data_IF_404832569400
#
_entry.id   IF_404832569400
#
_cell.length_a   1.000
_cell.length_b   1.000
_cell.length_c   1.000
_cell.angle_alpha   90.00
_cell.angle_beta   90.00
_cell.angle_gamma   90.00
#
_symmetry.space_group_name_H-M   'P 1'
#
loop_
_entity.id
_entity.type
_entity.pdbx_description
1 polymer ?
#
# COMPACT_ATOMS: atom_id res chain seq x y z
N UNK A 1 42.48 29.89 -14.49
CA UNK A 1 43.04 29.61 -13.11
C UNK A 1 41.71 28.96 -11.85
N UNK A 2 41.58 27.71 -12.13
CA UNK A 2 40.52 27.21 -10.77
C UNK A 2 41.74 26.05 -9.68
N UNK A 3 41.57 26.51 -8.63
CA UNK A 3 42.35 25.41 -7.81
C UNK A 3 42.24 24.32 -7.56
N UNK A 4 42.67 23.05 -7.69
CA UNK A 4 42.21 22.17 -7.18
C UNK A 4 42.07 21.60 -5.67
N UNK A 5 41.03 21.10 -5.52
CA UNK A 5 40.46 20.74 -3.88
C UNK A 5 40.85 19.11 -3.43
N UNK A 6 42.00 18.81 -3.32
CA UNK A 6 42.65 17.68 -2.36
C UNK A 6 41.50 17.41 -1.51
N UNK A 7 40.81 16.43 -1.46
CA UNK A 7 39.95 15.79 -0.52
C UNK A 7 40.84 14.50 0.33
N UNK A 8 40.92 14.50 1.32
CA UNK A 8 41.64 13.10 1.84
C UNK A 8 40.86 11.96 2.25
N UNK A 9 40.58 11.13 1.88
CA UNK A 9 40.08 9.96 2.88
C UNK A 9 39.84 9.66 3.91
N UNK A 10 38.93 9.02 4.60
CA UNK A 10 38.68 8.34 6.08
C UNK A 10 39.38 7.05 6.39
N UNK A 11 39.96 6.93 7.40
CA UNK A 11 40.76 5.54 7.92
C UNK A 11 39.59 4.62 8.45
N UNK A 12 40.02 3.53 7.64
CA UNK A 12 39.22 1.98 8.14
C UNK A 12 39.02 2.22 10.13
N UNK A 13 37.58 1.73 10.53
CA UNK A 13 37.09 1.89 11.61
C UNK A 13 37.00 -0.18 11.72
N UNK A 14 38.15 -0.29 13.13
CA UNK A 14 37.94 -1.69 13.23
C UNK A 14 36.49 -2.31 13.99
N UNK A 15 36.22 -3.31 13.45
CA UNK A 15 34.73 -4.20 13.94
C UNK A 15 35.54 -5.40 15.66
N UNK A 16 34.65 -5.20 16.15
CA UNK A 16 35.13 -6.41 17.63
C UNK A 16 34.69 -7.82 17.28
N UNK A 17 35.22 -9.00 17.12
CA UNK A 17 34.64 -10.05 17.47
C UNK A 17 33.96 -11.07 18.09
N UNK A 18 32.93 -11.22 17.87
CA UNK A 18 32.01 -11.60 19.26
C UNK A 18 32.70 -13.43 19.11
N UNK A 19 33.17 -13.57 20.45
CA UNK A 19 33.47 -14.86 20.96
C UNK A 19 32.48 -16.05 20.94
N UNK A 20 32.35 -16.55 20.17
CA UNK A 20 31.30 -18.00 20.60
C UNK A 20 31.70 -18.95 21.66
N UNK A 21 31.29 -19.11 22.59
CA UNK A 21 31.00 -19.73 24.13
C UNK A 21 30.52 -21.13 23.37
N UNK A 22 31.15 -22.03 23.23
CA UNK A 22 30.19 -23.50 23.60
C UNK A 22 30.32 -24.17 24.81
N UNK A 23 29.00 -24.43 25.72
CA UNK A 23 29.11 -25.26 26.71
C UNK A 23 28.63 -26.20 26.34
N UNK A 24 29.03 -27.57 26.36
CA UNK A 24 28.96 -28.84 26.46
C UNK A 24 28.56 -29.34 28.02
N UNK A 25 27.12 -29.88 26.95
CA UNK A 25 25.97 -30.59 28.35
C UNK A 25 26.83 -32.38 28.72
N UNK A 26 27.30 -32.24 29.36
CA UNK A 26 27.34 -33.97 30.35
C UNK A 26 26.26 -34.61 30.38
N UNK A 27 25.81 -35.91 29.29
CA UNK A 27 25.06 -36.51 29.66
C UNK A 27 25.19 -37.81 30.90
N UNK A 28 24.30 -37.77 31.63
CA UNK A 28 24.39 -39.16 32.82
C UNK A 28 23.69 -40.47 31.83
N UNK A 29 23.92 -41.12 31.96
CA UNK A 29 23.33 -42.65 31.23
C UNK A 29 23.24 -42.92 33.30
N UNK A 30 21.52 -43.21 33.55
CA UNK A 30 20.72 -44.27 34.27
C UNK A 30 20.32 -45.63 33.51
N UNK A 31 20.70 -46.45 33.53
CA UNK A 31 20.46 -47.87 33.86
C UNK A 31 19.48 -48.33 34.25
N UNK A 32 18.20 -48.32 33.51
CA UNK A 32 16.86 -48.78 34.32
C UNK A 32 16.08 -50.18 33.54
N UNK A 33 16.78 -51.46 34.05
CA UNK A 33 15.97 -52.66 33.48
C UNK A 33 14.67 -52.66 33.84
N UNK A 34 13.47 -52.44 33.05
CA UNK A 34 12.06 -53.15 33.49
C UNK A 34 11.82 -53.84 32.23
N UNK A 35 11.55 -55.07 32.74
CA UNK A 35 10.59 -56.05 32.06
C UNK A 35 9.17 -55.73 32.05
N UNK A 36 8.53 -54.93 31.10
CA UNK A 36 7.25 -55.23 30.95
C UNK A 36 6.11 -55.57 29.57
N UNK A 37 5.39 -56.41 29.82
CA UNK A 37 4.32 -57.08 28.94
C UNK A 37 4.21 -55.87 27.93
N UNK A 38 4.36 -56.51 26.71
CA UNK A 38 3.96 -55.60 25.13
C UNK A 38 2.52 -56.20 25.27
N UNK A 39 1.13 -55.70 25.55
CA UNK A 39 0.01 -55.75 25.05
C UNK A 39 -0.24 -54.67 23.97
N UNK A 40 -0.45 -55.14 22.35
CA UNK A 40 -0.33 -54.42 21.82
C UNK A 40 -1.88 -54.06 21.33
N UNK A 41 -2.51 -52.62 21.73
CA UNK A 41 -3.71 -52.35 21.21
C UNK A 41 -3.43 -51.88 20.13
N UNK A 42 -3.62 -52.31 18.62
CA UNK A 42 -4.01 -51.83 17.49
C UNK A 42 -4.93 -50.42 17.68
N UNK A 43 -5.14 -49.65 17.98
CA UNK A 43 -6.09 -48.43 17.85
C UNK A 43 -6.00 -47.90 16.04
N UNK A 44 -7.39 -47.70 16.15
CA UNK A 44 -7.17 -47.31 14.26
C UNK A 44 -6.95 -45.79 14.26
N UNK A 45 -5.80 -45.80 13.51
CA UNK A 45 -5.28 -44.28 13.50
C UNK A 45 -6.28 -43.50 12.06
N UNK A 46 -7.51 -43.16 12.69
CA UNK A 46 -8.20 -42.16 12.26
C UNK A 46 -7.14 -41.21 11.42
N UNK A 47 -6.96 -41.37 10.19
CA UNK A 47 -6.37 -40.04 9.48
C UNK A 47 -7.21 -38.62 9.50
N UNK A 48 -6.74 -37.74 10.55
CA UNK A 48 -6.83 -36.53 10.88
C UNK A 48 -6.35 -35.48 10.09
N UNK A 49 -5.47 -36.15 9.07
CA UNK A 49 -4.27 -35.18 8.21
C UNK A 49 -5.28 -34.64 7.30
N UNK A 50 -6.42 -35.07 6.69
CA UNK A 50 -6.59 -34.51 5.63
C UNK A 50 -7.91 -33.38 5.75
N UNK A 51 -8.28 -33.12 6.82
CA UNK A 51 -9.17 -32.33 7.03
C UNK A 51 -8.20 -30.49 7.43
N UNK A 52 -7.07 -30.58 7.93
CA UNK A 52 -6.19 -29.18 8.34
C UNK A 52 -5.86 -28.48 6.86
N UNK A 53 -5.52 -29.12 6.32
CA UNK A 53 -5.14 -28.35 5.07
C UNK A 53 -6.10 -27.35 4.07
N UNK A 54 -7.38 -27.44 4.05
CA UNK A 54 -8.82 -27.33 3.29
C UNK A 54 -8.57 -26.07 4.01
N UNK A 55 -8.90 -26.11 5.55
CA UNK A 55 -9.13 -24.79 6.90
C UNK A 55 -8.14 -24.15 6.40
N UNK A 56 -6.93 -24.26 6.09
CA UNK A 56 -6.11 -23.11 5.59
C UNK A 56 -6.15 -22.14 4.80
N UNK A 57 -6.00 -22.72 3.19
CA UNK A 57 -6.43 -22.44 2.28
C UNK A 57 -7.62 -21.23 2.12
N UNK A 58 -9.00 -22.00 2.79
CA UNK A 58 -10.11 -21.41 3.28
C UNK A 58 -10.04 -19.85 3.54
N UNK A 59 -9.04 -19.90 5.14
CA UNK A 59 -8.81 -18.71 5.95
C UNK A 59 -8.06 -17.98 5.19
N UNK A 60 -7.40 -18.01 4.61
CA UNK A 60 -6.55 -17.40 3.67
C UNK A 60 -7.08 -16.47 2.70
N UNK A 61 -7.57 -17.51 2.12
CA UNK A 61 -8.83 -16.60 1.23
C UNK A 61 -9.79 -15.34 1.88
N UNK A 62 -10.41 -15.93 3.04
CA UNK A 62 -10.88 -15.11 3.60
C UNK A 62 -10.20 -13.53 4.12
N UNK A 63 -8.84 -13.78 4.13
CA UNK A 63 -7.88 -12.71 4.87
C UNK A 63 -7.47 -11.98 3.42
N UNK A 64 -7.42 -12.81 1.98
CA UNK A 64 -7.44 -11.86 1.05
C UNK A 64 -8.38 -11.23 0.48
N UNK A 65 -9.94 -11.50 0.76
CA UNK A 65 -10.90 -11.16 0.65
C UNK A 65 -11.20 -9.70 1.22
N UNK A 66 -10.60 -9.77 2.62
CA UNK A 66 -10.89 -8.39 3.75
C UNK A 66 -9.76 -7.60 2.82
N UNK A 67 -8.72 -7.99 3.03
CA UNK A 67 -7.46 -6.98 2.25
C UNK A 67 -7.39 -6.65 0.69
N UNK A 68 -8.35 -7.53 -0.50
CA UNK A 68 -8.65 -6.45 -1.70
C UNK A 68 -9.32 -5.49 -1.79
N UNK A 69 -10.31 -5.16 -0.79
CA UNK A 69 -11.43 -3.91 -1.61
C UNK A 69 -10.51 -2.86 -0.93
N UNK A 70 -10.79 -1.58 -1.99
CA UNK A 70 -10.38 -0.46 -1.61
C UNK A 70 -9.79 0.37 -2.73
N UNK A 71 -9.85 2.03 -2.65
CA UNK A 71 -8.98 2.52 -3.24
C UNK A 71 -7.28 2.59 -3.03
N UNK A 72 -6.73 2.48 -4.38
CA UNK A 72 -5.13 2.30 -4.61
C UNK A 72 -4.65 2.98 -5.30
N UNK A 73 -3.48 3.86 -5.34
CA UNK A 73 -2.70 4.42 -6.29
C UNK A 73 -1.30 4.80 -6.11
N UNK A 74 -0.82 4.63 -7.21
CA UNK A 74 0.83 4.38 -7.36
C UNK A 74 1.50 5.77 -7.16
N UNK A 75 0.71 6.88 -7.08
CA UNK A 75 1.08 8.16 -6.36
C UNK A 75 2.51 8.08 -6.20
N UNK A 76 3.00 7.98 -5.13
CA UNK A 76 4.09 7.85 -4.46
C UNK A 76 5.25 7.28 -5.72
N UNK A 77 4.95 6.14 -6.31
CA UNK A 77 6.14 5.59 -7.12
C UNK A 77 6.40 6.45 -8.69
N UNK A 78 4.57 7.12 -8.58
CA UNK A 78 5.18 7.57 -10.09
C UNK A 78 5.89 9.59 -9.69
N UNK A 79 5.51 9.75 -9.19
CA UNK A 79 6.68 10.84 -8.29
C UNK A 79 7.68 10.82 -8.14
N UNK A 80 8.13 9.86 -7.76
CA UNK A 80 9.95 9.69 -7.27
C UNK A 80 9.75 9.24 -8.44
N UNK A 81 9.83 8.25 -9.44
CA UNK A 81 10.38 7.97 -10.66
C UNK A 81 10.10 8.94 -11.59
N UNK A 82 9.35 9.80 -11.61
CA UNK A 82 9.91 11.12 -12.60
C UNK A 82 10.94 12.09 -11.77
N UNK A 83 11.11 12.15 -10.48
CA UNK A 83 12.39 12.87 -9.59
C UNK A 83 13.06 12.24 -10.05
N UNK A 84 13.54 10.88 -9.87
CA UNK A 84 14.84 10.13 -9.98
C UNK A 84 15.31 9.83 -11.56
N UNK A 85 14.29 10.48 -12.55
CA UNK A 85 14.88 10.29 -13.93
C UNK A 85 14.79 8.32 -14.59
N UNK A 86 13.81 7.72 -13.84
CA UNK A 86 14.08 6.72 -14.16
C UNK A 86 13.78 6.33 -15.61
N UNK A 87 14.58 5.25 -15.97
CA UNK A 87 14.42 5.33 -17.94
C UNK A 87 13.13 4.79 -18.19
N UNK A 88 12.18 4.21 -17.14
CA UNK A 88 10.64 3.75 -17.65
C UNK A 88 10.04 4.38 -16.82
N UNK A 89 10.04 5.28 -16.43
CA UNK A 89 8.92 5.87 -14.78
C UNK A 89 7.74 5.09 -15.30
N UNK A 90 6.68 4.77 -13.73
CA UNK A 90 5.25 4.14 -13.93
C UNK A 90 4.40 5.55 -13.87
N UNK A 91 3.56 5.46 -15.41
CA UNK A 91 2.58 6.26 -15.40
C UNK A 91 1.72 6.10 -13.76
N UNK A 92 1.10 7.40 -13.72
CA UNK A 92 0.19 7.54 -12.17
C UNK A 92 -1.11 6.71 -12.73
N UNK A 93 -1.47 5.23 -11.96
CA UNK A 93 -2.54 5.26 -12.20
C UNK A 93 -3.12 5.10 -10.60
N UNK A 94 -4.81 4.99 -10.95
CA UNK A 94 -5.70 4.72 -9.49
C UNK A 94 -6.13 3.15 -10.28
N UNK A 95 -6.15 2.38 -8.80
CA UNK A 95 -6.83 1.23 -9.05
C UNK A 95 -8.32 0.62 -7.67
N UNK A 96 -9.40 1.21 -8.20
CA UNK A 96 -10.72 0.79 -7.22
C UNK A 96 -11.03 -0.97 -7.61
N UNK A 97 -10.84 -1.66 -6.27
CA UNK A 97 -11.33 -2.93 -5.94
C UNK A 97 -12.73 -2.82 -5.08
N UNK A 98 -13.73 -3.43 -5.65
CA UNK A 98 -14.58 -3.43 -5.11
C UNK A 98 -15.68 -4.76 -4.75
N UNK A 99 -16.19 -5.85 -3.65
CA UNK A 99 -16.75 -6.41 -3.56
C UNK A 99 -18.06 -6.73 -4.50
N UNK A 100 -18.08 -7.75 -5.25
CA UNK A 100 -19.67 -7.96 -6.10
C UNK A 100 -20.84 -8.43 -4.93
N UNK A 101 -21.65 -8.67 -5.54
CA UNK A 101 -22.77 -9.16 -4.97
C UNK A 101 -22.60 -11.03 -5.03
N UNK A 102 -21.73 -10.75 -5.67
CA UNK A 102 -21.46 -12.89 -5.95
C UNK A 102 -20.41 -13.05 -4.98
N UNK A 103 -20.34 -14.31 -4.12
CA UNK A 103 -19.29 -14.52 -2.89
C UNK A 103 -18.13 -14.60 -3.57
N UNK A 104 -16.95 -14.24 -2.77
CA UNK A 104 -15.55 -14.39 -3.63
C UNK A 104 -15.00 -13.63 -5.03
N UNK A 105 -16.33 -12.59 -5.18
CA UNK A 105 -15.99 -11.81 -6.75
C UNK A 105 -15.52 -10.65 -6.16
N UNK A 106 -14.66 -9.95 -7.23
CA UNK A 106 -14.63 -8.43 -7.18
C UNK A 106 -14.15 -7.74 -8.49
N UNK A 107 -14.62 -6.92 -8.43
CA UNK A 107 -14.43 -5.68 -9.87
C UNK A 107 -13.33 -5.00 -9.51
N UNK A 108 -12.05 -4.76 -10.15
CA UNK A 108 -10.99 -4.58 -10.12
C UNK A 108 -11.16 -3.09 -10.99
N UNK A 109 -10.76 -1.86 -11.10
CA UNK A 109 -11.59 -0.75 -12.44
C UNK A 109 -9.51 -0.16 -11.87
N UNK A 110 -8.91 -0.28 -12.90
CA UNK A 110 -7.99 0.71 -13.53
C UNK A 110 -8.60 1.71 -13.50
N UNK A 111 -7.88 2.89 -13.96
CA UNK A 111 -7.93 4.80 -14.25
C UNK A 111 -6.45 5.18 -13.97
N UNK A 112 -6.64 5.93 -15.16
CA UNK A 112 -5.72 7.34 -15.14
C UNK A 112 -5.99 8.36 -14.34
N UNK A 113 -4.97 9.39 -14.23
CA UNK A 113 -5.31 10.33 -13.41
C UNK A 113 -6.79 11.41 -13.29
N UNK A 114 -6.78 11.54 -14.73
CA UNK A 114 -7.99 12.29 -15.19
C UNK A 114 -9.42 11.39 -15.14
N UNK A 115 -9.40 10.08 -14.52
CA UNK A 115 -10.35 9.44 -14.29
C UNK A 115 -10.62 8.33 -15.63
N UNK A 116 -10.16 8.61 -16.31
CA UNK A 116 -10.25 7.61 -18.03
C UNK A 116 -10.04 6.02 -17.38
N UNK A 117 -11.07 5.17 -17.95
CA UNK A 117 -11.22 3.94 -17.52
C UNK A 117 -9.93 3.30 -18.24
N UNK A 118 -8.69 2.47 -17.67
CA UNK A 118 -8.36 1.99 -18.69
C UNK A 118 -8.28 0.35 -18.69
N UNK A 119 -8.86 0.16 -18.09
CA UNK A 119 -9.47 -1.83 -17.71
C UNK A 119 -10.05 -1.62 -16.46
N UNK A 120 -11.45 -3.08 -16.95
CA UNK A 120 -11.93 -3.32 -16.02
C UNK A 120 -12.04 -5.00 -15.94
N UNK A 121 -11.24 -5.55 -14.73
CA UNK A 121 -11.19 -6.89 -14.40
C UNK A 121 -12.34 -7.45 -13.39
N UNK A 122 -13.12 -8.28 -13.74
CA UNK A 122 -13.39 -9.23 -12.48
C UNK A 122 -12.80 -10.73 -11.84
N UNK A 123 -12.16 -10.47 -10.74
CA UNK A 123 -11.21 -11.59 -9.87
C UNK A 123 -12.29 -12.28 -9.13
N UNK A 124 -12.07 -14.03 -9.43
CA UNK A 124 -12.68 -14.27 -8.72
C UNK A 124 -12.20 -15.39 -7.75
N UNK A 125 -12.41 -15.83 -6.50
CA UNK A 125 -11.08 -16.63 -5.78
C UNK A 125 -11.70 -17.99 -5.47
N UNK A 126 -10.83 -18.80 -5.35
CA UNK A 126 -11.27 -20.16 -5.28
C UNK A 126 -10.18 -20.79 -4.65
N UNK A 127 -10.67 -22.11 -3.76
CA UNK A 127 -9.63 -23.13 -3.30
C UNK A 127 -9.32 -23.78 -4.05
N UNK A 128 -7.59 -23.76 -4.24
CA UNK A 128 -7.19 -24.98 -5.03
C UNK A 128 -5.74 -25.90 -4.21
N UNK A 129 -6.75 -27.23 -3.69
CA UNK A 129 -6.04 -28.45 -2.56
C UNK A 129 -5.22 -28.65 -3.96
N UNK A 130 -4.95 -28.71 -4.85
CA UNK A 130 -3.98 -29.42 -5.66
C UNK A 130 -2.21 -28.71 -5.48
N UNK A 131 -2.81 -27.38 -5.61
CA UNK A 131 -1.62 -26.12 -5.44
C UNK A 131 -1.24 -25.96 -3.97
N UNK A 132 -1.95 -26.23 -2.88
CA UNK A 132 -1.86 -25.78 -1.68
C UNK A 132 -1.93 -24.21 -1.68
N UNK A 133 -2.72 -23.62 -2.64
CA UNK A 133 -2.88 -22.11 -2.38
C UNK A 133 -4.57 -21.60 -3.23
N UNK A 134 -4.47 -19.93 -2.61
CA UNK A 134 -5.64 -19.34 -3.48
C UNK A 134 -5.31 -19.27 -4.52
N UNK A 135 -6.44 -19.65 -5.45
CA UNK A 135 -6.69 -19.24 -7.24
C UNK A 135 -7.26 -18.12 -7.54
N UNK A 136 -6.69 -17.17 -8.29
CA UNK A 136 -7.69 -16.22 -8.47
C UNK A 136 -7.63 -15.58 -10.25
N UNK A 137 -8.94 -16.26 -10.53
CA UNK A 137 -9.20 -16.02 -11.98
C UNK A 137 -9.44 -15.07 -12.09
N UNK A 138 -8.89 -14.01 -13.32
CA UNK A 138 -8.92 -12.88 -13.76
C UNK A 138 -9.59 -12.84 -15.21
N UNK A 139 -10.97 -12.11 -15.42
CA UNK A 139 -11.63 -12.14 -16.31
C UNK A 139 -11.54 -10.29 -16.56
N UNK A 140 -10.55 -10.48 -17.87
CA UNK A 140 -11.08 -8.66 -18.35
C UNK A 140 -12.47 -7.92 -19.26
N UNK A 141 -12.52 -7.17 -19.11
CA UNK A 141 -13.96 -7.13 -19.98
C UNK A 141 -13.62 -6.80 -21.40
N UNK A 142 -12.63 -6.77 -21.84
CA UNK A 142 -12.08 -6.13 -22.79
C UNK A 142 -11.22 -7.25 -23.65
N UNK A 143 -10.32 -8.05 -23.10
CA UNK A 143 -9.16 -9.17 -23.25
C UNK A 143 -9.76 -10.30 -23.36
N UNK A 144 -10.78 -10.63 -22.40
CA UNK A 144 -11.57 -11.83 -21.79
C UNK A 144 -10.49 -12.46 -20.71
N UNK A 145 -10.82 -13.87 -20.55
CA UNK A 145 -10.16 -14.61 -19.82
C UNK A 145 -8.53 -14.69 -19.45
N UNK A 146 -7.63 -14.02 -18.41
CA UNK A 146 -6.16 -14.09 -18.29
C UNK A 146 -5.77 -14.95 -17.45
N UNK A 147 -4.44 -15.07 -17.20
CA UNK A 147 -3.67 -15.85 -16.67
C UNK A 147 -4.06 -16.13 -15.42
N UNK A 148 -4.85 -17.17 -14.70
CA UNK A 148 -4.67 -17.21 -13.40
C UNK A 148 -3.33 -17.03 -12.39
N UNK A 149 -3.78 -16.80 -11.39
CA UNK A 149 -2.57 -16.64 -10.25
C UNK A 149 -2.62 -17.41 -8.79
N UNK A 150 -1.74 -18.04 -8.58
CA UNK A 150 -2.09 -18.58 -7.44
C UNK A 150 -1.10 -17.74 -5.71
N UNK A 151 -2.17 -17.44 -4.87
CA UNK A 151 -1.67 -16.80 -3.42
C UNK A 151 -1.14 -17.99 -3.28
N UNK A 152 -0.06 -17.18 -1.99
CA UNK A 152 0.41 -18.31 -1.00
C UNK A 152 0.83 -17.35 0.11
N UNK A 153 0.66 -17.42 1.41
CA UNK A 153 1.12 -16.63 2.76
C UNK A 153 2.66 -16.58 2.08
N UNK A 154 3.17 -15.72 2.90
CA UNK A 154 4.41 -15.31 3.52
C UNK A 154 4.34 -14.22 4.42
N UNK A 155 4.68 -14.84 5.54
CA UNK A 155 4.43 -13.97 6.88
C UNK A 155 2.99 -13.40 7.11
N UNK A 156 3.28 -11.90 7.07
CA UNK A 156 1.88 -11.02 7.37
C UNK A 156 1.64 -10.27 5.97
N UNK A 157 1.87 -11.11 4.50
CA UNK A 157 1.38 -10.63 3.29
C UNK A 157 1.37 -11.79 2.72
N UNK A 158 0.55 -11.54 0.92
CA UNK A 158 0.79 -12.76 0.02
C UNK A 158 0.97 -12.20 -1.26
N UNK A 159 1.62 -13.63 -1.76
CA UNK A 159 2.00 -13.60 -2.83
C UNK A 159 1.69 -14.28 -3.84
N UNK A 160 1.55 -13.68 -4.97
CA UNK A 160 0.88 -14.49 -6.01
C UNK A 160 1.37 -14.99 -7.28
N UNK A 161 1.32 -15.56 -7.92
CA UNK A 161 1.82 -15.96 -9.20
C UNK A 161 1.45 -16.43 -10.55
N UNK A 162 1.24 -16.37 -11.64
CA UNK A 162 0.86 -17.12 -13.08
C UNK A 162 1.62 -18.36 -13.00
N UNK A 163 1.24 -19.42 -13.74
CA UNK A 163 1.78 -20.29 -14.33
C UNK A 163 3.06 -19.80 -15.60
N UNK A 164 4.39 -20.45 -15.30
CA UNK A 164 5.60 -19.89 -16.28
C UNK A 164 5.14 -19.90 -17.72
N UNK A 165 4.47 -21.05 -18.40
CA UNK A 165 4.07 -21.39 -19.74
C UNK A 165 2.10 -20.47 -20.13
N UNK A 166 2.15 -19.26 -19.22
CA UNK A 166 1.10 -18.59 -19.29
C UNK A 166 1.32 -17.40 -20.27
N UNK A 167 0.58 -17.51 -20.93
CA UNK A 167 1.17 -16.39 -22.10
C UNK A 167 0.59 -14.94 -21.65
N UNK A 168 1.76 -13.56 -21.14
CA UNK A 168 1.36 -12.47 -20.73
C UNK A 168 0.20 -11.91 -21.53
N UNK A 169 -0.66 -11.25 -20.76
CA UNK A 169 -1.48 -10.35 -21.81
C UNK A 169 -0.92 -8.81 -21.26
N UNK A 170 -1.20 -7.94 -22.16
CA UNK A 170 -0.62 -6.52 -21.64
C UNK A 170 -1.59 -6.25 -20.97
N UNK A 171 -1.77 -5.90 -19.49
CA UNK A 171 -2.54 -4.47 -18.05
C UNK A 171 -3.10 -6.24 -17.46
N UNK A 172 -2.80 -7.38 -17.74
CA UNK A 172 -2.99 -8.25 -16.69
C UNK A 172 -1.76 -8.26 -15.76
N UNK A 173 -2.14 -8.84 -14.28
CA UNK A 173 -0.83 -9.24 -13.50
C UNK A 173 -0.77 -10.11 -13.97
N UNK A 174 0.73 -10.52 -13.60
CA UNK A 174 0.51 -12.50 -13.41
C UNK A 174 1.55 -12.49 -12.05
N UNK A 175 2.29 -11.52 -11.27
CA UNK A 175 2.77 -11.35 -10.32
C UNK A 175 2.20 -10.42 -9.20
N UNK A 176 1.67 -10.52 -8.30
CA UNK A 176 0.82 -9.75 -7.32
C UNK A 176 1.42 -9.98 -5.85
N UNK A 177 1.51 -9.13 -4.95
CA UNK A 177 1.83 -9.12 -3.48
C UNK A 177 0.90 -7.96 -2.60
N UNK A 178 0.23 -8.94 -1.92
CA UNK A 178 -0.81 -7.72 -1.18
C UNK A 178 -0.27 -7.85 0.28
N UNK A 179 -0.56 -6.83 0.87
CA UNK A 179 -0.07 -6.83 2.18
C UNK A 179 -1.73 -5.35 2.76
N UNK A 180 -1.36 -5.55 3.94
CA UNK A 180 -2.44 -4.49 4.57
C UNK A 180 -2.59 -2.95 4.14
N UNK A 181 -1.57 -2.50 3.39
CA UNK A 181 -1.36 -1.12 2.67
C UNK A 181 -0.91 -0.94 1.05
N UNK A 182 -1.02 -2.12 0.70
CA UNK A 182 -0.17 -2.13 -0.63
C UNK A 182 -0.83 -3.42 -1.29
N UNK A 183 -0.66 -3.21 -2.75
CA UNK A 183 -0.58 -4.18 -3.57
C UNK A 183 0.23 -3.75 -4.27
N UNK A 184 1.35 -5.03 -4.80
CA UNK A 184 2.26 -4.79 -6.00
C UNK A 184 1.42 -5.09 -7.56
N UNK A 185 1.36 -4.78 -8.57
CA UNK A 185 1.19 -5.67 -9.57
C UNK A 185 2.41 -5.45 -10.73
N UNK A 186 2.58 -7.14 -10.50
CA UNK A 186 3.94 -7.38 -11.63
C UNK A 186 3.64 -7.47 -13.44
N UNK A 187 4.22 -7.14 -14.10
CA UNK A 187 4.49 -8.03 -15.50
C UNK A 187 5.76 -8.63 -15.66
N UNK A 188 5.99 -9.63 -16.88
CA UNK A 188 6.99 -10.47 -16.78
C UNK A 188 7.88 -9.03 -18.07
N UNK A 189 6.97 -8.74 -19.02
CA UNK A 189 7.61 -7.46 -19.87
C UNK A 189 8.72 -6.31 -19.10
N UNK A 190 7.71 -5.92 -17.29
CA UNK A 190 8.12 -5.01 -16.90
C UNK A 190 9.11 -5.34 -15.76
N UNK A 191 10.43 -4.97 -15.57
CA UNK A 191 11.17 -5.41 -14.41
C UNK A 191 10.53 -4.71 -13.19
N UNK A 192 9.73 -3.96 -13.26
CA UNK A 192 9.19 -3.16 -12.18
C UNK A 192 7.66 -3.14 -11.90
N UNK A 193 7.22 -3.56 -10.98
CA UNK A 193 5.80 -3.71 -10.08
C UNK A 193 5.31 -2.25 -10.04
N UNK A 194 4.25 -1.93 -10.27
CA UNK A 194 2.99 -0.95 -10.49
C UNK A 194 3.30 -0.81 -8.79
N UNK A 195 3.82 -0.44 -8.11
CA UNK A 195 3.27 -0.06 -6.63
C UNK A 195 2.09 0.66 -6.09
N UNK A 196 0.81 0.40 -5.90
CA UNK A 196 -0.69 1.09 -5.42
C UNK A 196 -0.41 0.79 -3.54
N UNK A 197 -0.39 1.93 -3.60
CA UNK A 197 -0.67 2.21 -1.58
C UNK A 197 -2.77 2.45 -1.92
N UNK A 198 -2.87 1.53 -0.32
CA UNK A 198 -3.59 1.57 -0.18
C UNK A 198 -4.18 3.56 -0.03
N UNK A 199 -5.29 4.17 -0.55
CA UNK A 199 -5.82 5.33 0.03
C UNK A 199 -6.67 5.17 1.39
N UNK A 200 -6.84 6.33 1.97
CA UNK A 200 -7.80 6.21 3.18
C UNK A 200 -8.32 7.48 2.62
N UNK A 201 -9.95 7.53 2.88
CA UNK A 201 -10.40 8.87 3.25
C UNK A 201 -10.42 10.05 3.99
N UNK A 202 -10.65 11.11 3.59
CA UNK A 202 -10.73 12.09 4.30
C UNK A 202 -11.20 13.61 3.87
N UNK A 203 -12.16 13.94 5.20
CA UNK A 203 -13.36 15.33 4.81
C UNK A 203 -12.43 16.44 5.34
N UNK A 204 -12.36 17.08 4.90
CA UNK A 204 -12.21 18.19 4.45
C UNK A 204 -12.69 19.69 4.90
N UNK A 205 -12.09 20.71 5.88
CA UNK A 205 -12.73 21.95 5.95
C UNK A 205 -11.62 23.17 5.52
N UNK A 206 -11.87 24.22 4.68
CA UNK A 206 -11.24 25.38 4.70
C UNK A 206 -11.72 26.95 5.14
N UNK A 207 -11.51 27.14 6.30
CA UNK A 207 -11.79 28.55 7.01
C UNK A 207 -11.17 29.85 6.67
N UNK A 208 -11.65 30.35 5.79
CA UNK A 208 -10.70 32.09 5.51
C UNK A 208 -11.85 33.13 6.36
N UNK A 209 -10.83 33.85 6.84
CA UNK A 209 -10.91 34.65 7.93
C UNK A 209 -11.69 36.65 6.95
N UNK A 210 -12.32 36.52 7.91
CA UNK A 210 -12.90 38.16 6.79
C UNK A 210 -11.75 39.49 6.71
N UNK A 211 -12.34 40.21 6.50
CA UNK A 211 -11.22 41.13 6.06
C UNK A 211 -11.02 42.02 7.27
N UNK A 212 -9.50 42.08 7.30
CA UNK A 212 -8.90 42.13 8.59
C UNK A 212 -7.84 41.15 9.64
N UNK A 213 -8.50 39.68 8.99
CA UNK A 213 -7.95 38.57 9.52
C UNK A 213 -7.83 38.58 10.96
N UNK A 214 -8.41 39.28 11.76
CA UNK A 214 -8.22 38.96 13.35
C UNK A 214 -9.27 37.70 13.55
N UNK A 215 -9.02 37.17 15.28
CA UNK A 215 -9.45 36.23 16.43
C UNK A 215 -11.26 36.37 15.49
N UNK A 216 -11.57 37.56 16.07
CA UNK A 216 -13.09 38.24 16.09
C UNK A 216 -13.26 38.35 14.75
N UNK A 217 -13.19 38.29 13.50
CA UNK A 217 -13.48 38.03 12.40
C UNK A 217 -14.47 37.10 11.78
N UNK A 218 -15.32 36.82 11.07
CA UNK A 218 -16.15 36.31 10.78
C UNK A 218 -15.47 35.11 9.69
N UNK A 219 -15.45 34.12 9.79
CA UNK A 219 -14.93 32.63 8.95
C UNK A 219 -16.21 32.63 7.53
N UNK A 220 -15.27 32.95 6.51
CA UNK A 220 -16.09 32.14 5.27
C UNK A 220 -15.59 30.46 5.86
N UNK A 221 -16.65 29.58 6.18
CA UNK A 221 -16.06 28.17 5.76
C UNK A 221 -16.51 27.38 4.48
N UNK A 222 -15.62 26.54 4.17
CA UNK A 222 -16.07 25.61 3.14
C UNK A 222 -15.81 24.31 3.21
N UNK A 223 -17.06 23.42 3.53
CA UNK A 223 -17.12 22.35 3.87
C UNK A 223 -16.89 20.94 2.86
N UNK A 224 -16.89 19.85 3.58
CA UNK A 224 -17.26 18.81 2.52
C UNK A 224 -16.45 18.84 1.72
N UNK A 225 -15.36 19.35 1.96
CA UNK A 225 -14.17 19.02 1.27
C UNK A 225 -13.47 17.29 1.24
N UNK A 226 -14.03 16.74 -0.01
CA UNK A 226 -13.48 15.18 0.46
C UNK A 226 -12.60 14.90 -0.64
N UNK A 227 -11.67 13.83 0.12
CA UNK A 227 -10.49 13.51 -0.71
C UNK A 227 -9.87 12.29 -0.18
N UNK A 228 -8.60 11.52 -0.96
CA UNK A 228 -7.71 10.84 -0.25
C UNK A 228 -6.61 11.40 0.09
N UNK A 229 -5.76 10.06 0.57
CA UNK A 229 -4.41 10.46 0.96
C UNK A 229 -3.05 10.51 0.28
N UNK A 230 -3.93 9.93 -1.20
CA UNK A 230 -2.69 9.56 -2.25
C UNK A 230 -2.66 10.26 -2.98
N UNK A 231 -2.56 11.82 -2.98
CA UNK A 231 -2.04 12.73 -3.59
C UNK A 231 -3.60 13.31 -4.25
N UNK A 232 -4.67 13.36 -4.00
CA UNK A 232 -6.05 13.70 -4.23
C UNK A 232 -6.20 15.52 -4.15
N UNK A 233 -6.43 15.92 -4.57
CA UNK A 233 -6.79 17.22 -4.76
C UNK A 233 -8.31 17.72 -4.67
N UNK A 234 -8.82 18.56 -3.97
CA UNK A 234 -10.22 18.80 -3.89
C UNK A 234 -10.11 20.57 -4.36
N UNK A 235 -11.42 21.15 -4.73
CA UNK A 235 -10.93 22.67 -5.20
C UNK A 235 -12.17 23.01 -4.66
N UNK A 236 -12.02 24.80 -4.24
CA UNK A 236 -13.38 25.93 -4.25
C UNK A 236 -13.18 27.29 -4.62
N UNK A 237 -13.80 27.76 -4.89
CA UNK A 237 -13.53 28.89 -5.08
C UNK A 237 -14.06 30.08 -3.92
N UNK A 238 -12.98 31.04 -3.68
CA UNK A 238 -13.53 31.73 -2.39
C UNK A 238 -14.09 33.04 -3.09
N UNK A 239 -14.25 33.86 -1.99
CA UNK A 239 -15.06 35.07 -2.54
C UNK A 239 -14.77 35.98 -3.49
N UNK A 240 -13.31 36.26 -3.31
CA UNK A 240 -12.74 37.08 -4.11
C UNK A 240 -12.08 36.84 -5.66
N UNK A 241 -13.17 35.08 -6.26
CA UNK A 241 -12.66 34.32 -7.32
C UNK A 241 -11.51 33.27 -6.93
N UNK A 242 -11.06 33.48 -6.02
CA UNK A 242 -10.04 33.07 -6.24
C UNK A 242 -9.97 30.91 -6.22
N UNK A 243 -9.26 30.43 -7.05
CA UNK A 243 -9.58 28.73 -7.17
C UNK A 243 -8.33 28.32 -6.25
N UNK A 244 -9.12 28.48 -4.72
CA UNK A 244 -8.25 27.08 -4.00
C UNK A 244 -8.07 25.54 -4.06
N UNK A 245 -7.35 24.85 -3.31
CA UNK A 245 -7.11 23.94 -3.23
C UNK A 245 -6.49 22.98 -2.16
N UNK A 246 -7.29 21.90 -1.88
CA UNK A 246 -6.43 21.24 -0.75
C UNK A 246 -5.82 19.80 -1.33
N UNK A 247 -4.78 19.71 -1.21
CA UNK A 247 -3.87 18.43 -1.53
C UNK A 247 -3.82 17.76 -0.68
N UNK A 248 -4.06 16.26 -0.39
CA UNK A 248 -3.44 15.42 0.69
C UNK A 248 -2.81 14.44 0.20
N UNK A 249 -1.46 14.39 0.43
CA UNK A 249 -0.52 13.55 0.23
C UNK A 249 0.44 12.47 1.18
N UNK A 250 -0.03 11.13 1.20
CA UNK A 250 1.34 10.26 2.23
C UNK A 250 1.96 9.94 1.74
N UNK A 251 3.03 10.42 2.06
CA UNK A 251 4.40 10.59 1.12
C UNK A 251 5.27 9.39 1.84
N UNK A 252 5.47 8.32 1.35
CA UNK A 252 6.43 6.98 1.13
C UNK A 252 7.99 7.28 0.39
N UNK A 253 9.25 8.08 1.61
CA UNK A 253 10.03 8.27 1.08
C UNK A 253 10.75 6.86 0.87
N UNK A 254 11.33 6.72 -0.26
CA UNK A 254 12.02 5.53 -0.85
C UNK A 254 13.23 5.34 -0.23
N UNK A 255 13.96 6.45 0.31
CA UNK A 255 15.43 6.29 0.41
C UNK A 255 16.20 7.73 1.32
N UNK A 256 16.84 7.90 2.03
CA UNK A 256 17.59 8.85 2.89
C UNK A 256 18.31 9.75 1.79
N UNK A 257 18.29 11.56 2.23
CA UNK A 257 19.07 12.01 0.90
C UNK A 257 20.29 11.38 0.98
N UNK A 258 20.99 12.24 0.29
CA UNK A 258 22.28 12.17 -0.07
C UNK A 258 23.43 12.19 1.00
N UNK A 259 22.74 13.55 1.95
CA UNK A 259 23.82 13.70 3.07
C UNK A 259 23.31 12.89 4.18
N UNK A 260 22.51 11.77 3.78
CA UNK A 260 22.88 10.54 5.31
C UNK A 260 21.46 11.17 6.25
N UNK A 261 20.37 12.17 5.53
CA UNK A 261 19.47 12.64 6.50
C UNK A 261 18.55 11.44 6.17
N UNK A 262 18.09 10.99 7.21
CA UNK A 262 16.39 10.17 6.75
C UNK A 262 15.06 10.71 6.81
N UNK A 263 14.91 11.23 5.95
CA UNK A 263 13.22 10.97 5.17
C UNK A 263 12.31 10.23 6.02
N UNK A 264 11.43 11.37 6.52
CA UNK A 264 10.20 10.02 7.37
C UNK A 264 9.07 10.35 6.53
N UNK A 265 8.60 9.22 6.40
CA UNK A 265 7.23 9.25 5.69
C UNK A 265 6.42 9.73 6.43
N UNK A 266 5.44 10.69 5.50
CA UNK A 266 4.47 11.74 6.18
C UNK A 266 3.62 11.79 5.79
N UNK A 267 2.22 12.11 6.08
CA UNK A 267 1.01 12.70 5.77
C UNK A 267 0.87 14.46 5.75
N UNK A 268 1.24 14.88 4.63
CA UNK A 268 1.33 16.52 3.98
C UNK A 268 0.19 16.67 3.62
N UNK A 269 -0.33 18.29 3.95
CA UNK A 269 -1.34 18.70 3.57
C UNK A 269 -1.08 19.78 2.73
N UNK A 270 -1.41 20.35 1.62
CA UNK A 270 -0.97 21.52 0.90
C UNK A 270 -2.24 22.57 0.84
N UNK A 271 -1.74 23.93 0.63
CA UNK A 271 -3.12 24.47 0.44
C UNK A 271 -2.42 25.03 -1.70
N UNK A 272 -2.97 25.10 -2.36
CA UNK A 272 -2.73 25.55 -3.72
C UNK A 272 -3.97 26.08 -4.34
N UNK A 273 -3.31 26.87 -5.12
CA UNK A 273 -3.94 27.71 -5.85
C UNK A 273 -3.63 27.21 -7.25
N UNK A 274 -5.11 27.50 -7.85
CA UNK A 274 -5.09 27.41 -9.60
C UNK A 274 -5.25 28.53 -10.32
N UNK A 275 -4.90 29.09 -11.07
CA UNK A 275 -4.84 30.22 -11.90
C UNK A 275 -5.65 29.76 -13.54
N UNK A 276 -6.01 31.05 -13.74
CA UNK A 276 -6.93 30.48 -15.03
C UNK A 276 -6.60 30.40 -16.16
N UNK A 277 -5.00 30.24 -16.37
CA UNK A 277 -4.14 29.68 -17.48
C UNK A 277 -3.56 28.15 -17.10
N UNK A 278 -4.25 28.02 -15.86
CA UNK A 278 -4.52 26.52 -15.52
C UNK A 278 -3.00 26.09 -15.28
N UNK A 279 -2.09 27.07 -14.75
CA UNK A 279 -0.85 27.22 -13.56
C UNK A 279 -1.22 26.90 -12.45
N UNK A 280 -0.39 26.03 -11.48
CA UNK A 280 -0.90 26.40 -10.21
C UNK A 280 0.15 26.90 -9.15
N UNK A 281 -0.26 27.27 -7.90
CA UNK A 281 0.76 27.74 -6.76
C UNK A 281 0.52 27.25 -5.51
N UNK A 282 1.60 26.69 -4.92
CA UNK A 282 1.79 25.94 -3.61
C UNK A 282 1.52 27.17 -2.41
N UNK A 283 0.81 27.12 -1.58
CA UNK A 283 1.08 28.80 -0.90
C UNK A 283 1.59 27.97 0.59
N UNK A 284 1.54 27.02 1.18
CA UNK A 284 1.96 26.33 2.33
C UNK A 284 1.75 24.68 2.30
N UNK A 285 2.44 23.94 3.43
CA UNK A 285 1.87 22.67 3.67
C UNK A 285 2.42 22.90 4.99
N UNK A 286 1.63 21.56 5.92
CA UNK A 286 2.10 21.50 7.05
C UNK A 286 2.14 19.41 7.10
N UNK A 287 3.10 19.03 7.88
CA UNK A 287 3.29 17.61 7.87
C UNK A 287 2.80 16.68 9.22
N UNK A 288 2.77 15.33 8.95
CA UNK A 288 2.11 14.96 10.38
C UNK A 288 2.56 13.21 10.31
N UNK A 289 2.53 12.50 11.38
CA UNK A 289 2.85 10.85 11.07
C UNK A 289 2.25 10.49 10.02
N UNK A 290 2.23 9.19 8.97
CA UNK A 290 1.54 8.95 8.37
C UNK A 290 0.79 8.17 8.39
N UNK A 291 0.57 7.68 9.12
CA UNK A 291 -0.91 7.07 10.46
C UNK A 291 -1.63 7.92 10.94
N UNK A 292 -1.87 9.15 11.06
CA UNK A 292 -2.31 10.25 11.57
C UNK A 292 -3.82 10.14 10.90
N UNK A 293 -4.98 10.32 11.85
CA UNK A 293 -6.33 10.42 11.15
C UNK A 293 -6.78 11.12 11.63
N UNK A 294 -5.75 12.66 11.34
CA UNK A 294 -6.01 13.90 11.18
C UNK A 294 -4.87 15.48 10.63
N UNK A 295 -4.77 15.90 10.07
CA UNK A 295 -3.91 16.85 9.72
C UNK A 295 -4.71 18.09 9.84
N UNK A 296 -3.82 19.59 9.72
CA UNK A 296 -4.74 20.73 9.50
C UNK A 296 -3.20 21.59 9.64
N UNK A 297 -3.70 22.60 8.47
CA UNK A 297 -2.69 23.64 8.28
C UNK A 297 -3.03 25.20 8.67
N UNK A 298 -2.40 26.17 9.08
CA UNK A 298 -2.76 27.84 9.67
C UNK A 298 -1.37 28.50 9.04
N UNK A 299 -2.35 28.97 7.81
CA UNK A 299 -1.55 30.41 6.59
C UNK A 299 -1.95 31.42 7.13
N UNK A 300 -2.59 31.72 8.25
CA UNK A 300 -2.73 33.04 8.72
C UNK A 300 -4.65 33.54 7.84
N UNK A 301 -4.00 33.59 6.64
CA UNK A 301 -5.24 34.00 5.99
C UNK A 301 -5.88 32.96 5.36
N UNK A 302 -5.64 31.54 5.90
CA UNK A 302 -7.04 30.36 5.59
C UNK A 302 -6.10 29.17 6.97
N UNK A 303 -7.31 28.81 7.26
CA UNK A 303 -6.77 27.72 8.14
C UNK A 303 -7.56 26.23 7.46
N UNK A 304 -7.29 25.52 7.10
CA UNK A 304 -7.67 24.09 6.23
C UNK A 304 -7.68 22.77 7.73
N UNK A 305 -8.46 22.20 7.65
CA UNK A 305 -8.47 20.31 8.61
C UNK A 305 -9.09 19.82 7.56
N UNK A 306 -8.43 18.17 8.01
CA UNK A 306 -9.01 16.85 7.18
C UNK A 306 -8.47 15.78 8.44
N UNK A 307 -10.06 15.67 8.33
CA UNK A 307 -10.02 13.98 9.19
C UNK A 307 -10.39 13.05 8.48
N UNK A 308 -9.61 11.65 8.62
CA UNK A 308 -10.14 10.44 8.06
C UNK A 308 -11.12 9.89 8.50
N UNK A 309 -12.12 9.88 7.18
CA UNK A 309 -13.30 9.34 7.23
C UNK A 309 -13.51 7.78 8.11
N UNK A 310 -13.71 7.53 9.23
CA UNK A 310 -14.05 6.45 9.67
C UNK A 310 -15.33 5.80 9.45
N UNK A 311 -15.26 4.84 8.59
CA UNK A 311 -16.15 4.07 7.86
C UNK A 311 -15.98 2.70 8.87
N UNK A 312 -17.47 1.91 8.97
CA UNK A 312 -17.72 0.66 9.28
C UNK A 312 -16.37 -0.37 8.73
N UNK A 313 -15.01 -0.26 9.82
CA UNK A 313 -13.88 -0.88 8.88
C UNK A 313 -14.10 -2.48 9.72
N UNK A 314 -15.04 -3.65 8.94
CA UNK A 314 -14.35 -4.96 9.12
C UNK A 314 -13.42 -5.39 9.17
N UNK A 315 -12.48 -4.71 10.33
CA UNK A 315 -11.19 -5.44 10.61
C UNK A 315 -11.46 -6.68 10.46
N UNK A 316 -10.56 -7.97 10.00
CA UNK A 316 -10.17 -9.08 9.82
C UNK A 316 -9.49 -9.35 11.45
N UNK A 317 -10.48 -9.69 12.43
CA UNK A 317 -9.14 -10.38 13.16
C UNK A 317 -8.36 -11.64 12.42
N UNK A 318 -7.26 -10.93 12.74
CA UNK A 318 -6.16 -11.76 12.12
C UNK A 318 -5.50 -13.10 13.53
#
# INVERSE_FOLDING_TARGET
MTPAITISGPTQGYWPTLITGTRAKRSRRIVGTALGLALTICLPTTSWAQGQDSATWSRDRQVIEALLPGFYSNANQAYFDGRRQVPQPQNRYNLSIEASAEPHVFNATRTSTEGAVISTQRWSLFDDDAKEAVRMEIDDTQAGSQCPVWWTRDAAQFSAAADADCAEDPGSPITLSLAQQQLWWGSRRNDSAIKFHRSRAFTCYADIPGVGGGRDEPYTRYDNLSLHDQGAETWFTDKDGRTLGLRLFNVDWPINNYEGYFTRDSLVIYVVEKFDDGTTKEHGYAFTLPEANRIGINLKWLLASCFMVSGKVDTPTL
#
